data_IF_490425050755
#
_entry.id   IF_490425050755
#
_cell.length_a   1.000
_cell.length_b   1.000
_cell.length_c   1.000
_cell.angle_alpha   90.00
_cell.angle_beta   90.00
_cell.angle_gamma   90.00
#
_symmetry.space_group_name_H-M   'P 1'
#
loop_
_entity.id
_entity.type
_entity.pdbx_description
1 polymer ?
#
# COMPACT_ATOMS: atom_id res chain seq x y z
N UNK A 1 1.26 13.01 -9.61
CA UNK A 1 1.27 11.65 -9.01
C UNK A 1 1.44 11.77 -7.68
N UNK A 2 1.65 10.45 -6.74
CA UNK A 2 1.72 10.28 -5.31
C UNK A 2 2.16 8.90 -5.33
N UNK A 3 3.11 8.69 -4.26
CA UNK A 3 3.35 7.47 -3.78
C UNK A 3 3.29 7.55 -2.51
N UNK A 4 3.26 6.11 -1.92
CA UNK A 4 3.03 5.32 -0.46
C UNK A 4 3.85 5.00 -0.21
N UNK A 5 4.34 5.22 1.27
CA UNK A 5 5.34 4.01 1.66
C UNK A 5 4.67 3.28 2.95
N UNK A 6 4.78 2.05 3.14
CA UNK A 6 4.21 1.41 3.81
C UNK A 6 5.15 0.73 5.05
N UNK A 7 5.27 0.49 6.22
CA UNK A 7 5.91 -0.36 6.83
C UNK A 7 4.51 -1.51 7.92
N UNK A 8 5.19 -2.58 6.99
CA UNK A 8 4.52 -3.55 7.99
C UNK A 8 5.57 -4.59 9.43
N UNK A 9 4.50 -4.40 10.36
CA UNK A 9 5.31 -4.78 11.96
C UNK A 9 5.66 -6.37 12.23
N UNK A 10 5.46 -7.02 11.02
CA UNK A 10 5.74 -8.54 10.99
C UNK A 10 6.87 -8.33 10.51
N UNK A 11 8.29 -9.34 11.41
CA UNK A 11 9.48 -9.43 10.88
C UNK A 11 9.60 -10.37 10.00
N UNK A 12 8.93 -10.96 9.58
CA UNK A 12 8.98 -11.76 8.12
C UNK A 12 9.33 -10.88 6.78
N UNK A 13 10.56 -11.42 6.44
CA UNK A 13 10.50 -10.84 4.77
C UNK A 13 9.05 -10.66 3.86
N UNK A 14 8.45 -9.59 3.37
CA UNK A 14 7.53 -10.00 2.63
C UNK A 14 7.67 -9.64 0.89
N UNK A 15 7.65 -10.84 0.62
CA UNK A 15 8.08 -10.69 -0.74
C UNK A 15 7.17 -9.88 -2.21
N UNK A 16 7.33 -9.20 -2.73
CA UNK A 16 6.36 -7.83 -3.88
C UNK A 16 5.46 -8.45 -4.23
N UNK A 17 5.16 -10.09 -4.42
CA UNK A 17 4.09 -10.92 -4.80
C UNK A 17 2.96 -10.48 -3.11
N UNK A 18 3.37 -11.11 -2.04
CA UNK A 18 2.65 -10.93 -1.22
C UNK A 18 2.46 -9.96 -0.42
N UNK A 19 3.04 -8.85 -0.60
CA UNK A 19 2.60 -7.57 -0.08
C UNK A 19 1.28 -7.23 -1.25
N UNK A 20 1.65 -7.43 -2.72
CA UNK A 20 0.72 -6.98 -3.58
C UNK A 20 -0.70 -7.78 -3.77
N UNK A 21 -0.48 -8.72 -3.02
CA UNK A 21 -1.76 -9.63 -2.96
C UNK A 21 -2.65 -9.49 -1.04
N UNK A 22 -1.94 -9.10 -1.06
CA UNK A 22 -2.87 -8.36 0.84
C UNK A 22 -3.09 -6.33 0.62
N UNK A 23 -2.33 -6.53 -0.26
CA UNK A 23 -3.28 -4.94 -0.40
C UNK A 23 -4.23 -4.86 -1.15
N UNK A 24 -4.33 -5.69 -2.00
CA UNK A 24 -5.86 -6.09 -3.21
C UNK A 24 -6.50 -6.69 -2.27
N UNK A 25 -6.31 -7.70 -1.61
CA UNK A 25 -7.06 -8.20 -0.13
C UNK A 25 -7.84 -7.29 0.74
N UNK A 26 -7.46 -6.32 1.09
CA UNK A 26 -7.72 -5.50 2.26
C UNK A 26 -8.45 -4.55 1.47
N UNK A 27 -7.91 -3.91 0.00
CA UNK A 27 -8.56 -3.07 -0.84
C UNK A 27 -9.94 -3.93 -0.90
N UNK A 28 -10.19 -4.58 -1.47
CA UNK A 28 -11.49 -5.67 -2.01
C UNK A 28 -12.52 -5.65 -0.71
N UNK A 29 -11.73 -6.33 0.70
CA UNK A 29 -12.50 -6.09 1.96
C UNK A 29 -13.53 -5.12 1.92
N UNK A 30 -13.19 -3.76 1.69
CA UNK A 30 -13.54 -2.67 2.05
C UNK A 30 -14.30 -2.27 1.24
N UNK A 31 -13.88 -2.46 -0.01
CA UNK A 31 -14.19 -1.57 -1.52
C UNK A 31 -15.27 -2.54 -2.29
N UNK A 32 -15.16 -3.23 -2.23
CA UNK A 32 -15.54 -4.78 -3.37
C UNK A 32 -14.33 -4.84 -4.68
N UNK A 33 -14.96 -5.58 -5.26
CA UNK A 33 -14.27 -6.02 -6.63
C UNK A 33 -13.46 -4.82 -7.47
N UNK A 34 -14.99 -3.58 -7.55
CA UNK A 34 -14.43 -2.84 -8.60
C UNK A 34 -14.34 -1.81 -8.29
N UNK A 35 -15.14 -1.72 -6.68
CA UNK A 35 -14.01 -0.38 -5.75
C UNK A 35 -12.75 -0.16 -5.36
N UNK A 36 -12.04 -1.66 -5.21
CA UNK A 36 -10.75 -2.00 -4.67
C UNK A 36 -9.85 -0.99 -5.29
N UNK A 37 -9.12 -0.66 -5.05
CA UNK A 37 -8.24 0.88 -5.49
C UNK A 37 -6.55 -0.58 -5.67
N UNK A 38 -6.86 0.00 -7.27
CA UNK A 38 -5.36 -0.71 -7.59
C UNK A 38 -3.37 -0.08 -7.72
N UNK A 39 -3.03 -0.74 -6.82
CA UNK A 39 -1.52 -0.24 -6.69
C UNK A 39 -0.01 -0.80 -7.23
N UNK A 40 0.36 -0.40 -7.81
CA UNK A 40 1.81 -0.95 -8.28
C UNK A 40 2.84 -0.80 -7.29
N UNK A 41 3.54 -1.57 -7.05
CA UNK A 41 4.52 -1.88 -6.12
C UNK A 41 5.85 -1.50 -6.86
N UNK A 42 6.78 -0.85 -6.70
CA UNK A 42 8.12 -0.21 -6.92
C UNK A 42 9.16 -1.07 -6.44
N UNK A 43 8.99 -0.92 -4.60
CA UNK A 43 9.85 -1.72 -4.10
C UNK A 43 9.36 -2.25 -2.93
N UNK A 44 10.12 -3.52 -2.75
CA UNK A 44 9.90 -4.46 -1.23
C UNK A 44 11.57 -4.81 -0.68
N UNK A 45 11.31 -4.23 0.61
CA UNK A 45 12.78 -4.43 0.64
C UNK A 45 11.90 -4.86 2.39
N UNK A 46 12.54 -5.86 2.97
CA UNK A 46 12.42 -6.35 4.60
C UNK A 46 10.95 -6.53 4.54
N UNK A 47 10.06 -5.52 5.46
CA UNK A 47 8.99 -5.18 5.65
C UNK A 47 8.55 -4.12 5.63
N UNK A 48 9.18 -3.06 4.57
CA UNK A 48 9.01 -1.73 4.15
C UNK A 48 8.25 -2.55 2.37
N UNK A 49 7.42 -1.59 1.48
CA UNK A 49 7.03 -1.89 0.88
C UNK A 49 6.89 0.10 -0.11
N UNK A 50 7.42 0.34 -0.79
CA UNK A 50 7.03 1.55 -1.82
C UNK A 50 5.95 1.37 -2.97
N UNK A 51 4.51 1.62 -2.75
CA UNK A 51 3.48 1.41 -3.87
C UNK A 51 3.14 2.84 -4.53
N UNK A 52 2.80 2.91 -5.45
CA UNK A 52 2.29 3.92 -6.71
C UNK A 52 1.02 3.51 -6.39
N UNK A 53 0.20 4.65 -6.26
CA UNK A 53 -1.54 4.58 -6.57
C UNK A 53 -1.77 5.98 -7.04
N UNK A 54 -3.32 5.33 -7.78
CA UNK A 54 -3.39 6.54 -8.64
C UNK A 54 -4.06 7.80 -7.92
N UNK A 55 -3.88 9.16 -7.78
CA UNK A 55 -4.22 10.12 -6.96
C UNK A 55 -5.89 10.59 -6.09
N UNK A 56 -6.38 10.03 -7.68
CA UNK A 56 -8.00 9.61 -7.36
C UNK A 56 -8.31 8.39 -6.59
N UNK A 57 -7.57 7.40 -6.55
CA UNK A 57 -8.14 6.31 -5.45
C UNK A 57 -7.08 6.55 -4.34
N UNK A 58 -6.11 7.03 -4.09
CA UNK A 58 -5.43 7.31 -2.84
C UNK A 58 -5.98 7.66 -1.24
N UNK A 59 -7.05 8.41 -1.52
CA UNK A 59 -7.77 8.17 0.15
C UNK A 59 -8.53 7.31 -0.01
N UNK A 60 -9.16 6.17 -0.92
CA UNK A 60 -9.80 4.90 -0.59
C UNK A 60 -8.69 3.89 -0.15
N UNK A 61 -7.40 4.10 -0.67
CA UNK A 61 -6.41 3.09 0.07
C UNK A 61 -5.77 3.49 0.76
N UNK A 62 -5.45 4.67 1.72
CA UNK A 62 -5.46 5.18 3.03
C UNK A 62 -6.45 4.40 3.57
N UNK A 63 -7.79 4.45 3.45
CA UNK A 63 -8.66 4.46 4.31
C UNK A 63 -8.90 2.91 4.25
N UNK A 64 -8.76 1.95 3.46
CA UNK A 64 -8.88 0.64 3.47
C UNK A 64 -6.84 0.18 4.59
N UNK A 65 -5.87 0.73 4.58
CA UNK A 65 -5.15 0.58 5.00
C UNK A 65 -5.04 0.70 6.44
N UNK A 66 -6.25 1.75 6.94
CA UNK A 66 -6.48 2.74 8.36
C UNK A 66 -7.22 1.64 9.09
N UNK A 67 -8.08 1.16 7.93
CA UNK A 67 -8.97 0.06 8.54
C UNK A 67 -9.15 -1.58 8.32
N UNK A 68 -7.50 -1.92 8.19
CA UNK A 68 -7.30 -2.76 8.11
C UNK A 68 -7.20 -3.72 9.37
N UNK A 69 -7.95 -4.94 10.03
CA UNK A 69 -7.02 -6.08 11.06
C UNK A 69 -5.57 -6.21 10.83
N UNK A 70 -4.70 -5.96 9.54
CA UNK A 70 -3.63 -5.58 9.88
C UNK A 70 -2.73 -4.63 10.04
N UNK A 71 -1.71 -4.89 10.71
CA UNK A 71 -0.87 -3.60 11.31
C UNK A 71 -0.03 -3.29 10.05
N UNK A 72 -0.69 -2.40 9.00
CA UNK A 72 -0.10 -1.92 8.38
C UNK A 72 0.21 -0.06 7.90
N UNK A 73 1.16 -0.12 8.45
CA UNK A 73 1.47 1.45 8.62
C UNK A 73 1.86 2.64 7.45
N UNK A 74 0.92 3.69 7.10
CA UNK A 74 1.74 4.30 6.44
C UNK A 74 2.91 5.29 6.74
N UNK A 75 4.05 5.02 6.32
CA UNK A 75 5.11 6.13 7.05
C UNK A 75 5.05 7.64 6.36
N UNK A 76 5.94 7.49 5.21
CA UNK A 76 5.71 8.72 4.34
C UNK A 76 5.14 8.47 3.51
N UNK A 77 3.98 9.72 2.69
CA UNK A 77 3.69 9.93 1.85
C UNK A 77 4.35 11.29 0.86
N UNK A 78 4.59 11.09 -0.76
CA UNK A 78 5.12 11.66 -1.46
C UNK A 78 4.90 12.29 -2.93
N UNK A 79 4.61 12.94 -3.48
CA UNK A 79 3.96 13.21 -5.20
C UNK A 79 4.25 12.41 -6.19
N UNK A 80 6.51 12.21 -6.25
CA UNK A 80 7.07 11.60 -6.43
C UNK A 80 8.11 10.65 -6.06
N UNK A 81 8.65 9.45 -6.98
CA UNK A 81 9.83 9.03 -5.84
C UNK A 81 10.68 9.76 -5.50
N UNK A 82 11.21 10.92 -6.28
CA UNK A 82 12.21 11.96 -6.17
C UNK A 82 12.40 12.09 -4.76
N UNK A 83 10.96 12.92 -4.26
CA UNK A 83 10.82 13.35 -2.80
C UNK A 83 10.58 11.95 -1.96
N UNK A 84 10.53 11.02 -1.78
CA UNK A 84 10.32 10.28 -0.95
C UNK A 84 11.64 9.18 -0.58
N UNK A 85 12.45 9.12 -1.66
CA UNK A 85 14.04 8.91 -1.34
C UNK A 85 15.02 9.95 -0.52
#
# INVERSE_FOLDING_TARGET
>A
MRGLFTKNLDKSKCPALTAQSLFEQVSRELFGTVGAPRVDILHSKNSQVIVRVEPLLLRKFRAALALSTQRIHVCREAPSLQALL
#
